data_IF_115372466851
#
_entry.id   IF_115372466851
#
_cell.length_a   1.000
_cell.length_b   1.000
_cell.length_c   1.000
_cell.angle_alpha   90.00
_cell.angle_beta   90.00
_cell.angle_gamma   90.00
#
_symmetry.space_group_name_H-M   'P 1'
#
loop_
_entity.id
_entity.type
_entity.pdbx_description
1 polymer ?
#
# COMPACT_ATOMS: atom_id res chain seq x y z
N UNK A 1 8.01 -7.19 47.73
CA UNK A 1 8.83 -6.40 46.58
C UNK A 1 8.71 -5.20 46.87
N UNK A 2 9.69 -4.47 47.05
CA UNK A 2 10.15 -3.00 46.76
C UNK A 2 9.33 -2.45 46.07
N UNK A 3 8.97 -1.16 46.28
CA UNK A 3 8.27 0.11 45.79
C UNK A 3 8.78 0.47 44.52
N UNK A 4 10.17 0.31 44.64
CA UNK A 4 10.99 0.76 43.57
C UNK A 4 11.27 -0.18 42.29
N UNK A 5 11.16 -1.68 42.55
CA UNK A 5 11.09 -2.50 41.95
C UNK A 5 9.84 -2.88 40.93
N UNK A 6 8.60 -2.50 41.57
CA UNK A 6 7.55 -2.67 40.89
C UNK A 6 7.39 -1.48 39.71
N UNK A 7 7.52 -0.31 40.34
CA UNK A 7 7.96 0.79 39.41
C UNK A 7 8.94 0.84 38.07
N UNK A 8 10.16 0.07 38.06
CA UNK A 8 10.90 0.02 37.08
C UNK A 8 10.24 -1.01 36.10
N UNK A 9 9.65 -2.25 36.88
CA UNK A 9 9.05 -3.23 35.81
C UNK A 9 7.47 -2.69 35.40
N UNK A 10 6.94 -1.65 35.56
CA UNK A 10 6.28 -1.04 35.29
C UNK A 10 6.47 -0.08 34.42
N UNK A 11 7.45 0.52 34.47
CA UNK A 11 8.10 1.31 33.37
C UNK A 11 8.70 0.76 32.15
N UNK A 12 9.42 -0.82 32.50
CA UNK A 12 9.81 -1.65 31.75
C UNK A 12 9.02 -2.07 30.47
N UNK A 13 7.89 -2.26 31.36
CA UNK A 13 7.27 -3.25 30.56
C UNK A 13 6.49 -1.86 29.51
N UNK A 14 6.05 -0.99 29.72
CA UNK A 14 5.63 0.10 28.95
C UNK A 14 6.34 0.53 27.95
N UNK A 15 7.84 0.74 28.19
CA UNK A 15 8.76 1.00 27.18
C UNK A 15 8.92 -0.15 26.33
N UNK A 16 8.55 -1.49 26.38
CA UNK A 16 8.72 -2.56 25.38
C UNK A 16 7.65 -2.51 24.78
N UNK A 17 6.05 -2.24 25.37
CA UNK A 17 4.81 -2.14 24.73
C UNK A 17 5.34 -0.80 23.51
N UNK A 18 5.82 0.10 23.93
CA UNK A 18 5.88 1.50 23.00
C UNK A 18 6.42 0.81 21.68
N UNK A 19 7.62 0.21 22.22
CA UNK A 19 8.30 -0.04 20.84
C UNK A 19 8.10 -1.42 20.07
N UNK A 20 7.02 -2.30 20.54
CA UNK A 20 6.42 -3.11 20.18
C UNK A 20 5.52 -2.32 18.96
N UNK A 21 4.91 -1.80 19.22
CA UNK A 21 3.90 -0.59 18.53
C UNK A 21 4.61 0.37 17.52
N UNK A 22 5.68 0.77 17.87
CA UNK A 22 6.74 1.39 16.75
C UNK A 22 7.04 0.45 15.76
N UNK A 23 7.19 -0.36 15.65
CA UNK A 23 7.98 -2.00 15.08
C UNK A 23 6.57 -2.56 14.37
N UNK A 24 5.45 -1.93 14.58
CA UNK A 24 4.20 -2.68 13.59
C UNK A 24 4.64 -1.68 12.96
N UNK A 25 4.20 0.03 13.08
CA UNK A 25 3.74 0.76 12.55
C UNK A 25 4.76 1.27 11.30
N UNK A 26 5.72 0.54 11.59
CA UNK A 26 7.28 0.91 10.76
C UNK A 26 6.65 -0.69 9.66
N UNK A 27 6.44 -1.69 9.95
CA UNK A 27 6.13 -2.58 8.85
C UNK A 27 4.49 -2.73 7.82
N UNK A 28 3.87 -2.01 8.69
CA UNK A 28 2.65 -1.61 7.78
C UNK A 28 3.35 -0.27 7.18
N UNK A 29 3.68 0.44 7.15
CA UNK A 29 4.09 1.86 6.24
C UNK A 29 5.03 0.87 5.09
N UNK A 30 6.01 0.04 5.69
CA UNK A 30 6.46 -0.61 4.49
C UNK A 30 6.06 -2.01 3.87
N UNK A 31 5.06 -2.27 4.31
CA UNK A 31 4.17 -2.70 3.40
C UNK A 31 3.00 -2.22 2.25
N UNK A 32 2.56 -1.43 2.83
CA UNK A 32 2.23 -0.40 1.58
C UNK A 32 3.24 0.23 0.68
N UNK A 33 4.12 0.72 0.70
CA UNK A 33 5.27 1.13 -0.15
C UNK A 33 6.12 -0.23 -0.97
N UNK A 34 5.90 -1.13 -0.33
CA UNK A 34 6.01 -2.47 -1.18
C UNK A 34 4.92 -2.95 -1.95
N UNK A 35 3.69 -2.58 -1.60
CA UNK A 35 2.82 -3.61 -2.88
C UNK A 35 2.55 -2.34 -3.80
N UNK A 36 2.46 -0.34 -3.22
CA UNK A 36 2.66 0.55 -4.58
C UNK A 36 3.63 0.25 -5.23
N UNK A 37 5.01 -0.22 -4.99
CA UNK A 37 6.20 -0.92 -6.23
C UNK A 37 5.54 -1.63 -7.23
N UNK A 38 5.51 -2.89 -6.22
CA UNK A 38 4.52 -3.79 -7.10
C UNK A 38 3.20 -3.59 -8.23
N UNK A 39 2.45 -2.45 -7.55
CA UNK A 39 1.34 -1.85 -8.73
C UNK A 39 1.87 -1.12 -9.85
N UNK A 40 2.99 -0.56 -9.38
CA UNK A 40 3.70 0.28 -10.31
C UNK A 40 4.68 0.13 -11.55
N UNK A 41 5.23 -1.40 -11.59
CA UNK A 41 5.78 -2.51 -11.95
C UNK A 41 4.53 -3.72 -12.68
N UNK A 42 3.59 -4.04 -12.33
CA UNK A 42 2.45 -4.99 -12.82
C UNK A 42 2.02 -3.83 -14.00
N UNK A 43 1.74 -2.58 -13.28
CA UNK A 43 1.18 -1.53 -14.42
C UNK A 43 2.30 -1.44 -15.92
N UNK A 44 3.18 -1.39 -15.56
CA UNK A 44 4.41 -1.02 -16.29
C UNK A 44 4.55 -1.95 -17.31
N UNK A 45 4.25 -3.51 -16.89
CA UNK A 45 4.32 -4.57 -17.33
C UNK A 45 2.89 -4.92 -18.15
N UNK A 46 1.98 -5.16 -17.46
CA UNK A 46 0.92 -5.33 -18.55
C UNK A 46 0.33 -3.91 -19.59
N UNK A 47 0.84 -2.99 -19.69
CA UNK A 47 0.92 -1.79 -20.40
C UNK A 47 2.02 -1.77 -21.76
N UNK A 48 3.06 -2.31 -21.24
CA UNK A 48 4.09 -2.68 -22.43
C UNK A 48 3.59 -3.94 -23.23
N UNK A 49 2.75 -4.59 -22.39
CA UNK A 49 1.95 -5.90 -23.63
C UNK A 49 0.81 -5.08 -24.26
N UNK A 50 -0.25 -4.38 -24.27
CA UNK A 50 -1.02 -3.67 -24.46
C UNK A 50 -0.11 -2.70 -26.14
N UNK A 51 0.61 -1.60 -25.36
CA UNK A 51 1.83 -0.96 -26.97
C UNK A 51 2.19 -1.76 -27.81
N UNK A 52 2.59 -3.16 -27.31
CA UNK A 52 2.77 -3.63 -28.48
C UNK A 52 1.66 -4.62 -29.35
N UNK A 53 0.99 -4.41 -29.11
CA UNK A 53 -0.83 -4.63 -29.83
C UNK A 53 -0.95 -3.74 -30.32
N UNK A 54 -1.13 -2.62 -29.60
CA UNK A 54 -1.63 -1.24 -30.33
C UNK A 54 -0.83 -1.47 -31.71
N UNK A 55 0.79 -1.48 -31.33
CA UNK A 55 1.84 -0.87 -33.07
C UNK A 55 1.46 -1.84 -33.92
N UNK A 56 1.05 -3.28 -33.50
CA UNK A 56 0.76 -4.27 -34.15
C UNK A 56 -0.59 -3.85 -35.22
N UNK A 57 -1.36 -3.42 -34.76
CA UNK A 57 -3.06 -3.18 -34.91
C UNK A 57 -2.83 -1.87 -36.14
N UNK A 58 -2.00 -0.99 -35.41
CA UNK A 58 -1.38 0.22 -36.44
C UNK A 58 -0.97 0.06 -37.53
N UNK A 59 0.18 -1.20 -37.80
CA UNK A 59 0.74 -1.52 -39.03
C UNK A 59 0.00 -2.17 -39.82
N UNK A 60 -1.08 -3.13 -39.39
CA UNK A 60 -2.20 -3.68 -40.25
C UNK A 60 -2.99 -2.49 -40.94
N UNK A 61 -3.87 -1.61 -40.46
CA UNK A 61 -4.44 -0.74 -40.61
C UNK A 61 -3.74 0.17 -41.41
N UNK A 62 -2.30 0.40 -40.64
CA UNK A 62 -1.18 1.36 -42.56
C UNK A 62 -1.31 0.36 -43.61
N UNK A 63 -0.95 -0.94 -43.79
CA UNK A 63 -1.18 -1.89 -45.01
C UNK A 63 -2.30 -1.73 -45.65
N UNK A 64 -3.38 -2.03 -44.71
CA UNK A 64 -4.63 -2.40 -45.37
C UNK A 64 -4.97 -0.14 -46.09
N UNK A 65 -5.07 0.09 -45.63
CA UNK A 65 -5.11 2.10 -45.91
C UNK A 65 -4.16 2.25 -47.29
N UNK A 66 -2.42 1.47 -47.18
CA UNK A 66 -2.22 1.48 -48.24
C UNK A 66 -2.25 0.67 -49.76
N UNK A 67 -2.89 -0.18 -49.15
CA UNK A 67 -3.15 -0.91 -50.33
C UNK A 67 -4.78 -0.34 -50.70
N UNK A 68 -5.33 -0.12 -50.11
CA UNK A 68 -6.63 0.87 -50.90
C UNK A 68 -6.14 2.23 -51.51
N UNK A 69 -5.10 2.59 -51.25
CA UNK A 69 -4.73 3.49 -52.00
C UNK A 69 -4.37 3.41 -53.25
N UNK A 70 -3.59 2.20 -53.36
CA UNK A 70 -3.26 1.84 -54.34
C UNK A 70 -4.08 1.52 -55.32
N UNK A 71 -4.94 0.50 -54.78
CA UNK A 71 -6.45 0.08 -55.93
C UNK A 71 -7.04 1.43 -56.27
N UNK A 72 -7.62 2.34 -55.45
CA UNK A 72 -8.33 3.69 -55.56
C UNK A 72 -7.56 4.50 -56.55
N UNK A 73 -6.26 4.64 -56.91
CA UNK A 73 -5.30 5.56 -57.85
C UNK A 73 -4.35 4.67 -58.40
N UNK A 74 -4.83 3.57 -59.08
CA UNK A 74 -4.18 2.21 -60.08
C UNK A 74 -3.91 3.28 -61.20
N UNK A 75 -4.67 4.10 -61.56
CA UNK A 75 -4.54 4.98 -62.98
C UNK A 75 -4.13 5.70 -63.20
N UNK A 76 -4.01 6.77 -61.64
CA UNK A 76 -3.30 7.42 -61.85
C UNK A 76 -1.94 7.53 -61.12
N UNK A 77 -1.16 6.56 -60.89
CA UNK A 77 -0.11 5.65 -61.35
C UNK A 77 0.94 5.59 -62.14
N UNK A 78 -0.73 4.73 -63.04
CA UNK A 78 -0.06 4.09 -64.57
C UNK A 78 0.17 5.50 -65.49
N UNK A 79 -0.72 6.35 -65.43
CA UNK A 79 -0.66 7.49 -65.79
C UNK A 79 0.49 8.26 -65.42
N UNK A 80 1.18 8.56 -64.12
CA UNK A 80 2.71 9.14 -63.63
C UNK A 80 3.58 8.36 -64.21
N UNK A 81 3.59 7.05 -64.51
CA UNK A 81 4.65 6.24 -64.78
C UNK A 81 5.03 6.47 -66.55
N UNK A 82 3.60 6.38 -67.27
CA UNK A 82 3.67 6.51 -68.50
C UNK A 82 4.52 7.62 -68.86
N UNK A 83 4.07 9.19 -68.06
CA UNK A 83 4.46 10.19 -68.43
C UNK A 83 6.13 10.56 -67.77
N UNK A 84 6.46 9.24 -67.14
CA UNK A 84 7.51 9.67 -66.36
C UNK A 84 8.82 8.95 -67.76
N UNK A 85 7.93 7.65 -68.07
CA UNK A 85 8.75 7.42 -69.33
C UNK A 85 8.71 8.15 -71.09
N UNK A 86 7.69 9.14 -70.87
CA UNK A 86 7.67 9.93 -71.80
C UNK A 86 8.79 11.37 -71.60
N UNK A 87 8.54 11.71 -70.38
CA UNK A 87 9.93 11.97 -69.76
C UNK A 87 11.03 11.95 -70.25
N UNK A 88 11.80 10.98 -69.64
CA UNK A 88 13.08 10.38 -69.73
C UNK A 88 13.36 10.06 -71.37
N UNK A 89 12.31 10.12 -72.21
CA UNK A 89 12.24 9.88 -73.53
C UNK A 89 12.60 11.52 -73.95
N UNK A 90 12.34 12.33 -73.66
CA UNK A 90 12.26 13.92 -74.11
C UNK A 90 13.51 14.16 -73.52
N UNK A 91 13.96 13.97 -72.40
CA UNK A 91 15.83 14.49 -72.01
C UNK A 91 16.31 13.97 -72.75
N UNK A 92 16.22 12.57 -72.98
CA UNK A 92 17.61 12.44 -73.51
C UNK A 92 17.64 12.56 -74.85
N UNK A 93 16.70 13.31 -75.68
CA UNK A 93 16.31 13.25 -77.07
C UNK A 93 16.19 15.18 -77.22
N UNK A 94 16.53 16.02 -76.92
CA UNK A 94 16.48 16.94 -76.40
C UNK A 94 17.38 17.56 -78.09
N UNK A 95 16.71 18.43 -79.00
CA UNK A 95 17.34 18.75 -80.22
C UNK A 95 17.52 20.15 -80.05
N UNK A 96 15.68 21.02 -79.89
CA UNK A 96 15.24 22.03 -80.22
C UNK A 96 14.81 22.71 -78.94
N UNK A 97 14.24 23.86 -79.26
CA UNK A 97 13.35 24.56 -78.29
C UNK A 97 11.95 24.30 -78.11
N UNK A 98 11.23 23.49 -79.14
CA UNK A 98 10.38 22.59 -78.70
C UNK A 98 10.45 21.29 -78.32
N UNK A 99 11.67 20.40 -78.56
CA UNK A 99 11.79 19.22 -77.40
C UNK A 99 11.69 19.83 -75.59
N UNK A 100 12.57 20.88 -75.67
CA UNK A 100 12.56 21.71 -73.84
C UNK A 100 11.23 21.64 -73.80
N UNK A 101 10.52 22.32 -74.60
CA UNK A 101 8.81 22.92 -74.15
C UNK A 101 8.27 21.25 -73.84
N UNK A 102 7.91 20.34 -74.60
CA UNK A 102 7.29 18.62 -74.24
C UNK A 102 7.79 18.25 -73.14
N UNK A 103 9.04 18.42 -72.32
CA UNK A 103 10.11 18.11 -71.31
C UNK A 103 9.44 19.22 -70.21
N UNK A 104 9.48 20.04 -70.39
CA UNK A 104 8.82 21.13 -69.84
C UNK A 104 7.04 20.99 -69.23
N UNK A 105 6.53 20.73 -70.40
CA UNK A 105 5.47 19.88 -70.07
C UNK A 105 4.92 19.20 -69.50
N UNK A 106 5.59 17.50 -70.05
CA UNK A 106 5.48 16.54 -69.26
C UNK A 106 5.80 16.46 -67.94
N UNK A 107 6.72 17.38 -67.53
CA UNK A 107 7.58 17.34 -66.43
C UNK A 107 6.46 17.76 -64.95
N UNK A 108 5.65 19.15 -65.80
CA UNK A 108 5.03 19.94 -64.81
C UNK A 108 3.50 19.04 -64.49
N UNK A 109 3.15 18.39 -65.84
CA UNK A 109 1.92 17.67 -65.63
C UNK A 109 2.08 16.06 -64.64
N UNK A 110 3.70 15.95 -64.34
CA UNK A 110 4.21 14.53 -63.90
C UNK A 110 3.85 15.02 -62.23
N UNK A 111 4.37 16.42 -62.05
CA UNK A 111 4.61 17.17 -60.43
C UNK A 111 3.85 17.64 -59.99
N UNK A 112 2.27 17.83 -60.86
CA UNK A 112 1.15 17.90 -60.48
C UNK A 112 0.22 16.55 -60.04
N UNK A 113 -0.10 15.81 -60.86
CA UNK A 113 -0.08 14.33 -60.42
C UNK A 113 0.80 14.03 -59.04
N UNK A 114 2.01 13.89 -59.26
CA UNK A 114 2.01 13.73 -57.88
C UNK A 114 1.91 14.38 -56.48
N UNK A 115 2.08 15.80 -56.99
CA UNK A 115 1.52 16.47 -55.76
C UNK A 115 -0.07 15.89 -54.97
N UNK A 116 -0.91 16.15 -56.63
CA UNK A 116 -1.96 15.38 -56.06
C UNK A 116 -1.92 14.26 -55.43
N UNK A 117 -1.22 13.40 -55.55
CA UNK A 117 -1.06 11.93 -54.75
C UNK A 117 -1.06 12.01 -53.35
N UNK A 118 0.31 12.93 -53.40
CA UNK A 118 0.67 12.73 -52.20
C UNK A 118 -0.33 13.72 -51.15
N UNK A 119 -0.58 14.80 -51.68
CA UNK A 119 -1.30 15.34 -50.75
C UNK A 119 -2.83 14.38 -50.83
N UNK A 120 -3.64 13.54 -51.39
CA UNK A 120 -4.10 12.55 -50.90
C UNK A 120 -4.13 11.73 -50.00
N UNK A 121 -2.85 11.03 -50.22
CA UNK A 121 -1.88 10.03 -49.42
C UNK A 121 -1.87 10.90 -47.94
N UNK A 122 -1.32 12.26 -47.47
CA UNK A 122 -1.24 12.59 -46.37
C UNK A 122 -2.47 13.21 -45.67
N UNK A 123 -3.41 13.74 -46.48
CA UNK A 123 -5.07 14.15 -46.01
C UNK A 123 -5.17 12.57 -45.10
N UNK A 124 -5.16 11.58 -45.22
CA UNK A 124 -5.26 10.20 -44.46
C UNK A 124 -5.11 10.61 -42.93
N UNK A 125 -5.81 10.72 -41.76
CA UNK A 125 -5.50 11.32 -40.65
C UNK A 125 -4.72 9.99 -39.92
N UNK A 126 -3.75 10.55 -39.06
CA UNK A 126 -3.08 9.20 -37.68
C UNK A 126 -4.23 9.56 -36.79
N UNK A 127 -4.47 10.60 -36.84
CA UNK A 127 -5.85 10.58 -35.47
C UNK A 127 -6.62 9.73 -35.48
N UNK A 128 -7.29 9.33 -36.69
CA UNK A 128 -8.64 8.82 -36.75
C UNK A 128 -8.55 7.12 -36.46
N UNK A 129 -7.14 6.30 -36.46
CA UNK A 129 -7.10 5.37 -36.06
C UNK A 129 -7.47 5.03 -34.64
N UNK A 130 -6.73 5.64 -33.55
CA UNK A 130 -7.08 6.11 -32.41
C UNK A 130 -8.30 6.06 -31.72
N UNK A 131 -9.35 6.84 -32.75
CA UNK A 131 -11.00 7.27 -32.25
C UNK A 131 -11.42 5.86 -33.15
N UNK A 132 -11.12 5.44 -33.89
CA UNK A 132 -12.04 4.19 -34.40
C UNK A 132 -11.59 2.70 -33.73
N UNK A 133 -10.23 2.80 -33.32
CA UNK A 133 -10.39 1.44 -32.30
C UNK A 133 -10.39 1.78 -30.73
N UNK A 134 -10.74 3.13 -29.83
CA UNK A 134 -11.13 3.27 -28.78
C UNK A 134 -11.62 2.30 -27.80
N UNK A 135 -12.69 1.79 -28.64
CA UNK A 135 -12.90 0.50 -27.59
C UNK A 135 -12.29 -1.08 -27.28
N UNK A 136 -11.31 -0.93 -28.62
CA UNK A 136 -10.66 -2.16 -28.85
C UNK A 136 -9.54 -2.21 -27.23
N UNK A 137 -8.47 -0.85 -28.17
CA UNK A 137 -7.72 -0.43 -26.99
C UNK A 137 -8.30 -0.61 -25.37
N UNK A 138 -9.65 0.38 -25.15
CA UNK A 138 -10.16 -0.31 -24.06
C UNK A 138 -10.11 -1.35 -23.68
N UNK A 139 -10.37 -2.47 -24.42
CA UNK A 139 -10.27 -3.90 -23.90
C UNK A 139 -9.29 -4.29 -23.65
N UNK A 140 -8.14 -4.49 -24.70
CA UNK A 140 -6.83 -4.60 -24.14
C UNK A 140 -6.37 -4.13 -23.13
N UNK A 141 -6.36 -2.54 -22.73
CA UNK A 141 -5.87 -2.48 -21.31
C UNK A 141 -6.69 -3.29 -20.19
N UNK A 142 -7.95 -3.14 -20.30
CA UNK A 142 -8.92 -3.88 -19.48
C UNK A 142 -7.97 -5.43 -18.50
N UNK A 143 -8.00 -5.87 -19.95
CA UNK A 143 -7.43 -7.55 -20.10
C UNK A 143 -5.90 -7.71 -19.71
N UNK A 144 -4.90 -6.88 -20.13
CA UNK A 144 -3.89 -6.90 -19.38
C UNK A 144 -3.89 -6.20 -17.96
N UNK A 145 -4.90 -5.71 -17.70
CA UNK A 145 -4.91 -5.18 -15.60
C UNK A 145 -5.32 -6.50 -15.14
N UNK A 146 -6.42 -7.38 -15.85
CA UNK A 146 -6.81 -8.10 -15.30
C UNK A 146 -5.88 -8.81 -14.74
N UNK A 147 -5.15 -9.80 -16.08
CA UNK A 147 -3.82 -11.14 -16.36
C UNK A 147 -3.14 -10.72 -15.01
N UNK A 148 -2.92 -9.40 -14.16
CA UNK A 148 -2.12 -8.91 -13.17
C UNK A 148 -2.77 -8.75 -11.84
N UNK A 149 -3.88 -9.05 -11.85
CA UNK A 149 -5.06 -9.31 -10.45
C UNK A 149 -5.36 -7.63 -9.76
N UNK A 150 -4.80 -6.78 -11.24
CA UNK A 150 -5.19 -5.19 -11.77
C UNK A 150 -7.21 -5.01 -11.68
N UNK A 151 -7.61 -5.28 -10.70
CA UNK A 151 -9.37 -4.77 -10.53
C UNK A 151 -9.81 -3.80 -10.59
N UNK A 152 -9.45 -2.44 -10.43
CA UNK A 152 -9.79 -1.38 -10.34
C UNK A 152 -9.98 -0.14 -11.45
N UNK A 153 -10.96 0.13 -11.31
CA UNK A 153 -11.34 1.62 -12.31
C UNK A 153 -9.99 2.54 -12.99
N UNK A 154 -9.78 2.35 -14.03
CA UNK A 154 -8.60 3.10 -14.94
C UNK A 154 -9.24 4.44 -15.69
N UNK A 155 -8.72 5.51 -15.84
CA UNK A 155 -8.98 6.62 -17.18
C UNK A 155 -7.97 5.98 -17.60
N UNK A 156 -8.04 6.35 -19.54
CA UNK A 156 -7.02 6.24 -20.42
C UNK A 156 -7.01 7.87 -21.67
N UNK A 157 -5.82 8.15 -22.20
CA UNK A 157 -5.74 9.34 -22.89
C UNK A 157 -4.39 8.76 -23.77
N UNK A 158 -4.59 9.26 -25.16
CA UNK A 158 -4.00 9.75 -25.87
C UNK A 158 -3.05 10.35 -26.14
N UNK A 159 -2.14 11.21 -25.82
CA UNK A 159 -1.56 12.82 -26.02
C UNK A 159 -0.85 12.67 -27.03
N UNK A 160 -0.78 14.08 -27.78
CA UNK A 160 0.47 14.06 -28.95
C UNK A 160 1.38 15.43 -28.48
N UNK A 161 2.61 14.93 -27.92
CA UNK A 161 3.71 15.89 -27.74
C UNK A 161 3.87 17.27 -28.95
N UNK A 162 3.49 16.43 -30.27
CA UNK A 162 3.98 17.68 -31.46
C UNK A 162 2.55 17.79 -31.64
N UNK A 163 1.12 18.22 -30.96
CA UNK A 163 0.10 19.20 -31.47
C UNK A 163 0.03 19.54 -29.84
N UNK A 164 0.51 19.39 -28.99
CA UNK A 164 -0.02 19.49 -27.37
C UNK A 164 -1.39 19.78 -27.29
N UNK A 165 -1.96 18.54 -27.20
CA UNK A 165 -3.24 18.27 -27.61
C UNK A 165 -3.55 16.24 -26.97
N UNK A 166 -4.30 16.37 -26.51
CA UNK A 166 -5.33 15.06 -25.94
C UNK A 166 -5.60 14.80 -27.84
N UNK A 167 -5.37 13.46 -28.59
CA UNK A 167 -6.26 13.19 -29.20
C UNK A 167 -7.30 12.09 -28.81
N UNK A 168 -7.41 11.24 -27.39
CA UNK A 168 -8.38 10.79 -27.31
C UNK A 168 -9.02 11.03 -25.74
N UNK A 169 -9.52 10.76 -25.36
CA UNK A 169 -9.79 10.27 -23.74
C UNK A 169 -10.96 9.25 -23.58
N UNK A 170 -10.58 8.80 -22.21
CA UNK A 170 -12.00 7.09 -22.05
C UNK A 170 -13.29 8.02 -22.00
N UNK A 171 -13.31 8.44 -21.08
CA UNK A 171 -14.33 9.34 -20.42
C UNK A 171 -14.55 11.00 -20.63
N UNK A 172 -13.24 11.77 -20.58
CA UNK A 172 -13.31 13.13 -20.13
C UNK A 172 -12.87 13.44 -18.82
N UNK A 173 -13.38 12.65 -17.98
CA UNK A 173 -13.47 13.41 -16.44
C UNK A 173 -11.99 13.63 -15.23
N UNK A 174 -11.25 13.20 -16.19
CA UNK A 174 -9.80 13.53 -15.27
C UNK A 174 -8.63 14.13 -16.03
N UNK A 175 -8.68 15.30 -17.12
CA UNK A 175 -8.28 15.23 -17.63
C UNK A 175 -6.51 16.16 -17.49
N UNK A 176 -6.98 16.80 -16.00
CA UNK A 176 -5.84 17.06 -15.25
C UNK A 176 -5.23 16.33 -14.82
N UNK A 177 -5.40 15.19 -14.37
CA UNK A 177 -4.74 14.15 -13.72
C UNK A 177 -3.84 13.17 -14.87
N UNK A 178 -4.37 13.11 -15.67
CA UNK A 178 -4.31 12.59 -16.67
C UNK A 178 -3.04 12.92 -17.52
N UNK A 179 -2.60 14.64 -17.31
CA UNK A 179 -1.61 14.97 -17.76
C UNK A 179 -0.45 15.25 -16.71
N UNK A 180 -1.11 14.87 -15.19
CA UNK A 180 0.25 15.07 -14.42
C UNK A 180 0.35 13.75 -12.99
N UNK A 181 -0.63 13.50 -13.46
CA UNK A 181 -0.77 12.50 -12.19
C UNK A 181 -0.39 10.81 -12.59
N UNK A 182 -0.47 10.85 -14.44
CA UNK A 182 -0.54 9.27 -14.76
C UNK A 182 0.39 8.77 -15.16
N UNK A 183 0.46 7.38 -15.37
CA UNK A 183 1.36 6.70 -15.91
C UNK A 183 1.49 6.88 -17.83
N UNK A 184 2.79 7.33 -17.73
CA UNK A 184 2.62 7.67 -19.27
C UNK A 184 3.68 6.53 -20.23
N UNK A 185 3.46 6.22 -21.39
CA UNK A 185 4.07 5.58 -22.14
C UNK A 185 4.00 6.18 -23.57
N UNK A 186 5.18 5.89 -24.14
CA UNK A 186 5.44 6.24 -25.85
C UNK A 186 5.22 5.34 -26.49
N UNK A 187 3.96 5.47 -27.34
CA UNK A 187 3.29 4.57 -28.60
C UNK A 187 4.07 5.01 -29.61
N UNK A 188 5.70 4.41 -29.97
CA UNK A 188 6.41 4.34 -30.96
C UNK A 188 6.26 4.16 -32.33
N UNK A 189 5.95 4.73 -33.28
CA UNK A 189 6.05 4.14 -34.36
C UNK A 189 8.01 3.48 -34.51
N UNK A 190 7.57 2.10 -34.67
CA UNK A 190 8.93 1.76 -35.10
C UNK A 190 9.53 1.98 -36.19
N UNK A 191 10.55 3.06 -36.81
CA UNK A 191 10.93 3.48 -37.86
C UNK A 191 10.90 5.17 -38.15
N UNK A 192 10.22 5.97 -37.29
CA UNK A 192 9.93 7.48 -37.20
C UNK A 192 11.36 7.94 -36.30
N UNK A 193 12.08 8.31 -36.69
CA UNK A 193 13.19 8.87 -36.29
C UNK A 193 13.34 10.43 -36.04
N UNK A 194 11.83 11.41 -36.95
CA UNK A 194 11.89 12.69 -36.61
C UNK A 194 10.63 13.04 -36.25
N UNK A 195 9.67 12.13 -35.74
CA UNK A 195 8.19 12.79 -35.14
C UNK A 195 8.36 12.11 -33.38
N UNK A 196 7.88 13.00 -32.86
CA UNK A 196 7.42 12.69 -31.64
C UNK A 196 6.66 11.77 -31.28
N UNK A 197 6.94 10.96 -30.13
CA UNK A 197 6.13 9.65 -30.25
C UNK A 197 4.50 10.49 -29.84
N UNK A 198 3.55 9.66 -30.05
CA UNK A 198 2.23 9.95 -29.23
C UNK A 198 2.80 8.94 -27.59
N UNK A 199 1.77 9.82 -26.72
CA UNK A 199 2.09 8.44 -25.43
C UNK A 199 0.14 8.15 -25.31
N UNK A 200 0.83 6.85 -24.62
CA UNK A 200 -0.63 6.47 -23.83
C UNK A 200 -0.36 7.02 -22.41
N UNK A 201 -1.22 7.88 -22.17
CA UNK A 201 -1.58 8.17 -20.40
C UNK A 201 -2.55 7.11 -19.51
N UNK A 202 -2.07 6.30 -18.24
CA UNK A 202 -3.46 5.91 -18.01
C UNK A 202 -3.35 6.40 -16.27
N UNK A 203 -4.60 6.81 -15.71
CA UNK A 203 -4.86 6.94 -14.59
C UNK A 203 -5.76 6.23 -13.94
N UNK A 204 -5.31 6.12 -12.36
CA UNK A 204 -6.09 5.16 -11.12
C UNK A 204 -6.69 6.09 -10.42
N UNK A 205 -8.22 6.66 -10.34
CA UNK A 205 -8.46 7.56 -9.65
C UNK A 205 -8.61 6.58 -8.03
N UNK A 206 -8.59 5.49 -8.12
CA UNK A 206 -8.92 4.25 -6.65
C UNK A 206 -7.02 3.51 -6.57
N UNK A 207 -6.17 4.09 -6.77
CA UNK A 207 -5.40 3.41 -6.67
C UNK A 207 -4.93 3.40 -5.20
N UNK A 208 -4.90 4.70 -4.53
CA UNK A 208 -4.69 4.40 -3.12
C UNK A 208 -5.75 3.33 -2.06
N UNK A 209 -7.27 3.12 -2.33
CA UNK A 209 -7.82 2.37 -1.91
C UNK A 209 -7.70 0.77 -2.30
N UNK A 210 -7.40 0.68 -3.85
CA UNK A 210 -7.07 -0.45 -4.31
C UNK A 210 -6.00 -1.24 -3.41
N UNK A 211 -4.27 -0.51 -2.86
CA UNK A 211 -3.66 -0.94 -2.48
C UNK A 211 -3.97 -1.09 -0.97
N UNK A 212 -4.59 -0.42 -0.70
CA UNK A 212 -5.16 -0.47 0.55
C UNK A 212 -6.25 -1.93 0.83
N UNK A 213 -6.66 -2.18 0.08
CA UNK A 213 -7.48 -3.09 -0.14
C UNK A 213 -7.07 -4.67 -0.50
N UNK A 214 -5.99 -4.59 -0.61
CA UNK A 214 -5.18 -5.88 -0.70
C UNK A 214 -4.83 -6.06 0.22
N UNK A 215 -3.83 -5.50 1.24
CA UNK A 215 -3.82 -4.96 2.66
C UNK A 215 -4.79 -5.75 3.88
N UNK A 216 -5.57 -5.51 3.36
CA UNK A 216 -6.88 -5.80 4.71
C UNK A 216 -6.20 -6.88 5.68
N UNK A 217 -5.69 -8.30 4.91
CA UNK A 217 -5.84 -9.44 6.05
C UNK A 217 -4.15 -8.96 6.95
N UNK A 218 -3.44 -8.20 6.39
CA UNK A 218 -2.24 -8.06 7.06
C UNK A 218 -2.67 -6.96 8.14
N UNK A 219 -3.05 -6.34 7.65
CA UNK A 219 -3.79 -4.85 8.61
C UNK A 219 -4.69 -5.59 9.89
N UNK A 220 -5.85 -6.17 9.61
CA UNK A 220 -6.54 -7.15 10.75
C UNK A 220 -5.69 -7.78 11.44
N UNK A 221 -4.48 -8.76 10.96
CA UNK A 221 -3.82 -9.67 11.89
C UNK A 221 -2.96 -8.28 12.84
N UNK A 222 -2.52 -7.25 12.46
CA UNK A 222 -2.23 -5.77 13.11
C UNK A 222 -3.10 -5.93 14.20
N UNK A 223 -3.86 -5.54 14.00
CA UNK A 223 -5.18 -5.15 14.50
C UNK A 223 -5.30 -6.25 16.17
N UNK A 224 -5.54 -7.07 15.76
CA UNK A 224 -5.71 -8.37 16.50
C UNK A 224 -4.02 -8.68 17.68
N UNK A 225 -3.01 -8.54 17.18
CA UNK A 225 -2.10 -8.47 17.75
C UNK A 225 -1.63 -6.95 18.83
N UNK A 226 -2.33 -6.14 18.02
CA UNK A 226 -2.73 -4.64 19.14
C UNK A 226 -3.19 -5.34 20.28
N UNK A 227 -4.52 -5.57 20.39
CA UNK A 227 -5.27 -5.51 21.38
C UNK A 227 -4.56 -7.05 22.29
N UNK A 228 -4.34 -7.47 21.37
CA UNK A 228 -3.54 -8.88 22.17
C UNK A 228 -2.69 -8.43 23.70
N UNK A 229 -1.67 -6.85 22.85
CA UNK A 229 -0.57 -6.25 23.56
C UNK A 229 -1.31 -5.82 24.68
N UNK A 230 -2.46 -5.13 24.24
CA UNK A 230 -3.71 -4.17 24.88
C UNK A 230 -3.61 -5.39 26.34
N UNK A 231 -4.19 -6.25 26.39
CA UNK A 231 -4.89 -7.11 26.65
C UNK A 231 -3.81 -7.78 28.21
N UNK A 232 -2.91 -8.34 27.27
CA UNK A 232 -1.59 -8.77 28.01
C UNK A 232 -1.02 -7.83 28.75
N UNK A 233 -1.09 -6.47 28.35
CA UNK A 233 -0.37 -5.54 29.44
C UNK A 233 -1.30 -4.98 30.41
N UNK A 234 -2.74 -4.67 30.08
CA UNK A 234 -3.53 -4.66 31.15
C UNK A 234 -3.71 -5.32 32.61
N UNK A 235 -3.62 -6.85 31.67
CA UNK A 235 -3.56 -8.04 32.85
C UNK A 235 -2.12 -7.91 33.68
N UNK A 236 -1.45 -7.94 33.71
CA UNK A 236 0.19 -7.84 33.90
C UNK A 236 0.17 -6.69 34.96
N UNK A 237 -0.53 -5.54 34.52
CA UNK A 237 -0.96 -4.53 36.04
C UNK A 237 -1.72 -4.83 36.72
N UNK A 238 -3.03 -5.45 36.67
CA UNK A 238 -3.87 -5.87 37.22
C UNK A 238 -3.51 -6.94 38.41
N UNK A 239 -2.51 -8.14 38.00
CA UNK A 239 -2.47 -8.97 38.76
C UNK A 239 -0.96 -8.40 39.69
N UNK A 240 -0.31 -7.15 39.35
CA UNK A 240 0.77 -6.69 40.17
C UNK A 240 0.07 -6.04 41.34
N UNK A 241 -1.29 -4.90 41.07
CA UNK A 241 -1.83 -4.59 42.13
C UNK A 241 -2.53 -5.91 42.78
N UNK A 242 -3.20 -6.43 42.30
CA UNK A 242 -3.68 -7.74 43.55
C UNK A 242 -2.34 -8.29 44.09
N UNK A 243 -1.49 -8.70 43.97
CA UNK A 243 -0.43 -9.10 44.64
C UNK A 243 0.39 -8.35 45.62
N UNK A 244 0.10 -7.03 45.20
CA UNK A 244 0.50 -6.00 46.51
C UNK A 244 -0.61 -5.54 47.41
N UNK A 245 -2.12 -5.62 47.11
CA UNK A 245 -2.69 -5.95 48.30
C UNK A 245 -2.90 -6.74 49.25
N UNK A 246 -2.29 -8.44 48.13
CA UNK A 246 -2.55 -9.44 49.17
C UNK A 246 -0.89 -9.10 50.44
N UNK A 247 0.02 -8.99 49.86
CA UNK A 247 1.16 -8.45 50.09
C UNK A 247 0.84 -7.96 51.42
N UNK A 248 0.22 -6.62 51.58
CA UNK A 248 0.29 -5.86 52.53
C UNK A 248 -1.01 -6.42 53.57
N UNK A 249 -1.97 -6.98 53.32
CA UNK A 249 -3.29 -7.65 53.84
C UNK A 249 -2.16 -8.86 54.51
N UNK A 250 -1.47 -10.00 53.98
CA UNK A 250 -0.74 -10.41 54.91
C UNK A 250 0.30 -9.87 55.88
N UNK A 251 1.26 -9.02 55.13
CA UNK A 251 1.81 -8.52 56.80
C UNK A 251 1.35 -7.42 58.01
N UNK A 252 0.04 -7.06 57.51
CA UNK A 252 -1.00 -6.36 58.56
C UNK A 252 -1.49 -7.37 59.22
N UNK A 253 -1.86 -8.71 58.64
CA UNK A 253 -2.45 -10.04 59.52
C UNK A 253 -1.28 -10.14 60.75
N UNK A 254 -0.40 -10.43 60.10
CA UNK A 254 1.18 -11.01 60.55
C UNK A 254 1.52 -10.17 62.25
N UNK A 255 1.44 -9.13 61.54
CA UNK A 255 1.92 -7.46 62.69
C UNK A 255 0.78 -7.79 63.52
N UNK A 256 -0.67 -8.05 63.51
CA UNK A 256 -1.92 -7.76 64.24
C UNK A 256 -1.51 -8.85 64.92
N UNK A 257 -1.61 -10.11 64.78
CA UNK A 257 -1.67 -11.78 64.93
C UNK A 257 -0.46 -11.03 66.12
N UNK A 258 0.78 -10.91 65.92
CA UNK A 258 2.23 -10.60 66.40
C UNK A 258 1.94 -10.25 67.64
N UNK A 259 0.85 -8.99 67.68
CA UNK A 259 0.94 -7.85 68.73
C UNK A 259 -0.29 -8.51 69.61
N UNK A 260 -1.15 -9.07 69.16
CA UNK A 260 -2.54 -9.59 69.96
C UNK A 260 -1.74 -11.13 70.85
N UNK A 261 -0.82 -11.96 70.13
CA UNK A 261 -0.46 -13.11 70.70
C UNK A 261 0.93 -12.56 72.09
N UNK A 262 0.94 -11.47 71.78
CA UNK A 262 2.94 -10.92 72.43
C UNK A 262 1.86 -10.62 73.97
N UNK A 263 0.65 -10.29 73.98
CA UNK A 263 -0.12 -9.23 75.18
C UNK A 263 -0.53 -11.06 76.31
N UNK A 264 -1.31 -11.45 75.91
CA UNK A 264 -1.39 -12.84 76.28
C UNK A 264 0.01 -13.83 77.18
N UNK A 265 1.24 -13.82 76.24
CA UNK A 265 2.18 -14.44 76.67
C UNK A 265 2.82 -13.49 77.86
N UNK A 266 3.17 -12.08 77.54
CA UNK A 266 3.18 -11.11 78.74
C UNK A 266 3.01 -11.11 80.01
N UNK A 267 1.55 -11.52 80.04
CA UNK A 267 0.54 -11.75 80.83
C UNK A 267 0.76 -12.80 81.80
N UNK A 268 1.03 -14.15 81.14
CA UNK A 268 1.23 -15.56 81.64
C UNK A 268 3.17 -15.32 82.53
N UNK A 269 3.86 -14.54 81.42
CA UNK A 269 4.93 -14.60 81.84
C UNK A 269 5.28 -13.69 83.34
N UNK A 270 4.66 -12.85 83.11
CA UNK A 270 4.27 -11.73 84.77
C UNK A 270 3.82 -12.84 85.75
N UNK A 271 2.59 -13.50 85.69
CA UNK A 271 2.35 -14.42 85.82
C UNK A 271 2.80 -14.98 86.87
N UNK A 272 3.35 -16.50 86.04
CA UNK A 272 4.67 -16.88 85.99
C UNK A 272 5.68 -16.93 87.30
N UNK A 273 6.36 -15.64 86.79
CA UNK A 273 7.33 -14.75 87.73
C UNK A 273 6.88 -14.67 88.84
N UNK A 274 5.50 -14.16 89.37
CA UNK A 274 5.10 -13.54 90.76
C UNK A 274 4.83 -15.16 91.26
N UNK A 275 4.88 -15.92 90.86
CA UNK A 275 4.71 -17.27 91.45
C UNK A 275 5.84 -18.03 91.75
N UNK A 276 7.02 -17.35 91.24
CA UNK A 276 8.29 -17.77 92.45
C UNK A 276 8.76 -17.17 93.57
N UNK A 277 7.71 -16.07 93.83
CA UNK A 277 7.80 -15.91 94.86
C UNK A 277 7.35 -16.50 96.12
N UNK A 278 8.13 -16.09 97.64
CA UNK A 278 8.58 -17.49 98.18
C UNK A 278 7.12 -17.05 99.20
N UNK A 279 6.45 -15.39 99.35
CA UNK A 279 5.04 -14.97 99.91
C UNK A 279 3.91 -14.79 99.70
N UNK A 280 3.93 -14.84 98.06
CA UNK A 280 2.97 -15.44 97.05
C UNK A 280 2.52 -17.19 97.10
N UNK A 281 3.26 -17.91 97.01
CA UNK A 281 3.05 -19.29 97.53
C UNK A 281 2.68 -19.35 98.77
N UNK A 282 2.97 -18.85 99.74
CA UNK A 282 2.44 -19.11 101.43
C UNK A 282 0.51 -18.68 101.62
N UNK A 283 0.36 -17.96 100.56
CA UNK A 283 -1.18 -17.49 100.38
C UNK A 283 -2.28 -17.98 99.46
N UNK A 284 -2.59 -18.86 99.55
CA UNK A 284 -3.35 -19.68 98.85
C UNK A 284 -4.41 -18.96 97.86
N UNK A 285 -5.10 -17.80 98.20
CA UNK A 285 -6.11 -17.35 97.49
C UNK A 285 -5.19 -16.60 96.14
N UNK A 286 -3.83 -15.29 96.77
CA UNK A 286 -3.60 -14.74 95.50
C UNK A 286 -2.62 -16.69 94.88
N UNK A 287 -2.18 -17.17 95.04
CA UNK A 287 -1.43 -18.64 94.09
C UNK A 287 -2.62 -18.64 93.49
N UNK A 288 -3.94 -19.15 93.98
CA UNK A 288 -5.12 -19.52 92.84
C UNK A 288 -5.71 -18.70 91.93
N UNK A 289 -5.18 -17.33 92.08
CA UNK A 289 -5.95 -16.62 91.39
C UNK A 289 -4.86 -15.85 90.10
N UNK A 290 -3.24 -16.06 90.17
CA UNK A 290 -2.22 -16.28 89.03
C UNK A 290 -2.21 -17.74 88.59
N UNK A 291 -2.77 -18.41 89.08
CA UNK A 291 -2.87 -20.12 88.15
C UNK A 291 -4.27 -19.73 87.26
N UNK A 292 -5.29 -19.05 88.06
CA UNK A 292 -6.27 -18.52 87.09
C UNK A 292 -6.09 -17.94 86.30
N UNK A 293 -5.06 -16.86 86.19
CA UNK A 293 -5.11 -15.76 84.94
C UNK A 293 -4.27 -16.69 83.90
N UNK A 294 -3.01 -17.55 84.17
CA UNK A 294 -3.11 -18.09 83.71
C UNK A 294 -3.22 -19.01 82.48
N UNK A 295 -4.02 -19.66 83.14
CA UNK A 295 -5.95 -20.59 82.69
C UNK A 295 -6.38 -19.75 81.85
N UNK A 296 -6.99 -18.60 82.21
CA UNK A 296 -7.44 -18.25 81.47
C UNK A 296 -6.84 -17.31 79.78
N UNK A 297 -5.47 -17.00 79.69
CA UNK A 297 -5.44 -16.55 78.59
C UNK A 297 -4.47 -17.28 77.99
N UNK A 298 -4.13 -18.56 78.37
CA UNK A 298 -3.81 -19.95 77.78
C UNK A 298 -5.35 -20.03 76.94
N UNK A 299 -6.17 -20.60 77.69
CA UNK A 299 -7.31 -20.73 76.86
C UNK A 299 -7.98 -19.86 75.74
N UNK A 300 -7.35 -18.41 75.95
CA UNK A 300 -7.93 -17.20 75.07
C UNK A 300 -6.69 -17.21 73.65
N UNK A 301 -5.46 -17.90 74.44
CA UNK A 301 -4.67 -18.09 72.90
C UNK A 301 -4.87 -19.35 71.70
N UNK A 302 -5.75 -20.23 72.39
CA UNK A 302 -6.05 -21.29 72.08
C UNK A 302 -7.35 -20.70 70.91
N UNK A 303 -8.24 -20.26 71.44
CA UNK A 303 -9.14 -19.85 70.39
C UNK A 303 -8.15 -19.10 69.37
N UNK A 304 -7.33 -18.14 69.84
CA UNK A 304 -6.95 -17.63 68.49
C UNK A 304 -6.09 -18.24 67.76
N UNK A 305 -5.72 -19.41 67.90
CA UNK A 305 -4.80 -20.02 67.41
C UNK A 305 -6.01 -20.80 66.27
N UNK A 306 -7.39 -20.84 66.65
CA UNK A 306 -8.56 -21.62 65.83
C UNK A 306 -8.87 -21.03 65.37
N UNK A 307 -8.45 -19.62 65.41
CA UNK A 307 -8.76 -18.64 64.07
C UNK A 307 -7.98 -18.11 63.24
N UNK A 308 -6.98 -18.55 63.18
CA UNK A 308 -6.01 -18.82 61.97
C UNK A 308 -6.30 -19.58 61.02
#
# INVERSE_FOLDING_TARGET
MNKWTTYIFIVMVTFATIGLMMIQVYWIRDAVKLKQAIFVKDVKQAISHVIYEIDILRREDRIIKQRKFFEEHQSSLQTYDSLNQVMNYNYKNINDQTDVDKFVQSSNLANKLLSDLTFSYNQRDPGNFYYNKKSLIQALIKHALKEKDINTTFEFGIYSPATNSMILQKTGKYPDELLNESFWFDLTPLGSLFTLPNRLLIYFPNEKKFIISQLWIMLAVSVVLFLVIIVSFSFSIYTIYRQKRLSIMKNDFINNMTHEFKTPISTISLACEALKDKDIKKTESLYDNYIGVIREENVRLALMSEQI
#
